data_IF_604124709935
#
_entry.id   IF_604124709935
#
_cell.length_a   1.000
_cell.length_b   1.000
_cell.length_c   1.000
_cell.angle_alpha   90.00
_cell.angle_beta   90.00
_cell.angle_gamma   90.00
#
_symmetry.space_group_name_H-M   'P 1'
#
loop_
_entity.id
_entity.type
_entity.pdbx_description
1 polymer ?
#
# COMPACT_ATOMS: atom_id res chain seq x y z
N UNK A 1 -5.60 -17.37 12.14
CA UNK A 1 -5.57 -15.88 11.65
C UNK A 1 -6.65 -14.93 11.72
N UNK A 2 -6.61 -13.95 12.47
CA UNK A 2 -7.85 -12.96 12.69
C UNK A 2 -7.48 -12.04 11.75
N UNK A 3 -8.76 -11.95 10.24
CA UNK A 3 -8.19 -10.87 9.57
C UNK A 3 -9.70 -9.69 10.02
N UNK A 4 -9.64 -8.40 10.01
CA UNK A 4 -10.17 -7.43 9.67
C UNK A 4 -10.81 -7.25 8.39
N UNK A 5 -12.20 -7.22 7.99
CA UNK A 5 -13.11 -6.31 7.12
C UNK A 5 -12.06 -5.37 7.00
N UNK A 6 -11.18 -5.22 5.63
CA UNK A 6 -10.42 -4.73 4.98
C UNK A 6 -11.54 -3.67 3.74
N UNK A 7 -11.81 -2.82 4.16
CA UNK A 7 -12.59 -1.63 2.76
C UNK A 7 -11.80 -1.22 2.07
N UNK A 8 -12.70 -0.79 0.86
CA UNK A 8 -11.62 -0.06 -0.47
C UNK A 8 -10.70 1.05 0.53
N UNK A 9 -11.56 2.00 1.25
CA UNK A 9 -10.94 2.94 1.78
C UNK A 9 -9.73 3.51 3.12
N UNK A 10 -9.81 1.96 3.48
CA UNK A 10 -8.88 1.29 4.59
C UNK A 10 -7.77 0.67 3.40
N UNK A 11 -7.98 0.04 2.42
CA UNK A 11 -6.90 -0.40 1.23
C UNK A 11 -6.38 1.02 0.66
N UNK A 12 -7.05 1.56 0.61
CA UNK A 12 -6.23 3.18 -0.06
C UNK A 12 -5.58 3.92 1.14
N UNK A 13 -6.16 3.80 1.96
CA UNK A 13 -5.19 4.71 3.45
C UNK A 13 -3.65 3.58 3.44
N UNK A 14 -4.07 2.29 3.50
CA UNK A 14 -2.47 1.56 3.39
C UNK A 14 -1.74 1.82 2.49
N UNK A 15 -2.38 2.07 1.25
CA UNK A 15 -1.75 2.15 0.31
C UNK A 15 -0.71 3.55 0.27
N UNK A 16 -1.27 4.35 0.35
CA UNK A 16 -0.37 5.81 1.21
C UNK A 16 0.29 5.59 2.05
N UNK A 17 -0.08 5.06 3.41
CA UNK A 17 0.76 4.63 3.82
C UNK A 17 2.31 3.82 4.07
N UNK A 18 2.46 3.20 2.66
CA UNK A 18 3.84 2.35 2.37
C UNK A 18 4.20 3.33 1.85
N UNK A 19 4.17 4.70 1.28
CA UNK A 19 4.95 5.28 0.99
C UNK A 19 5.52 6.48 1.84
N UNK A 20 4.11 6.79 2.78
CA UNK A 20 4.25 8.27 3.92
C UNK A 20 5.56 7.61 4.74
N UNK A 21 5.37 6.52 5.08
CA UNK A 21 6.18 6.12 6.16
C UNK A 21 7.21 5.12 5.54
N UNK A 22 8.32 5.67 5.85
CA UNK A 22 9.95 5.19 5.52
C UNK A 22 10.52 3.69 5.71
N UNK A 23 9.56 2.95 7.00
CA UNK A 23 9.45 1.99 7.51
C UNK A 23 8.72 0.81 6.62
N UNK A 24 8.07 1.18 6.06
CA UNK A 24 7.22 0.29 5.22
C UNK A 24 7.52 0.43 3.47
N UNK A 25 8.15 1.62 3.80
CA UNK A 25 8.70 1.65 2.12
C UNK A 25 9.87 1.14 1.75
N UNK A 26 10.78 1.17 2.69
CA UNK A 26 12.26 0.66 2.76
C UNK A 26 11.89 -0.77 2.43
N UNK A 27 10.71 -1.52 3.87
CA UNK A 27 10.75 -2.93 3.56
C UNK A 27 10.14 -3.21 2.29
N UNK A 28 8.87 -2.81 1.51
CA UNK A 28 8.58 -3.16 0.46
C UNK A 28 9.68 -2.63 -0.73
N UNK A 29 10.49 -1.27 -0.63
CA UNK A 29 11.44 -1.58 -1.88
C UNK A 29 12.09 -2.21 -1.41
N UNK A 30 12.59 -3.38 -0.34
CA UNK A 30 13.41 -4.46 -0.70
C UNK A 30 13.73 -5.73 -1.33
N UNK A 31 12.02 -5.38 -2.28
CA UNK A 31 11.52 -6.64 -3.43
C UNK A 31 11.97 -6.07 -4.56
N UNK A 32 12.44 -4.73 -4.89
CA UNK A 32 12.79 -3.81 -5.82
C UNK A 32 12.54 -2.64 -5.84
N UNK A 33 13.07 -1.34 -6.10
CA UNK A 33 13.46 -0.07 -5.70
C UNK A 33 11.94 0.33 -6.24
N UNK A 34 11.56 1.39 -5.94
CA UNK A 34 9.89 1.71 -6.14
C UNK A 34 9.06 0.82 -6.12
N UNK A 35 9.05 -0.36 -5.49
CA UNK A 35 7.71 -1.58 -5.67
C UNK A 35 6.76 -0.82 -4.29
N UNK A 36 7.31 -0.16 -3.55
CA UNK A 36 6.26 0.82 -2.88
C UNK A 36 5.14 1.71 -3.41
N UNK A 37 5.97 2.34 -4.48
CA UNK A 37 5.35 3.94 -4.97
C UNK A 37 4.47 2.80 -6.07
N UNK A 38 4.78 1.94 -6.63
CA UNK A 38 4.18 1.00 -7.81
C UNK A 38 3.02 0.53 -6.88
N UNK A 39 2.76 -0.20 -6.05
CA UNK A 39 1.93 -0.80 -5.14
C UNK A 39 0.71 0.34 -4.55
N UNK A 40 0.84 1.07 -4.28
CA UNK A 40 0.52 2.34 -3.55
C UNK A 40 -0.77 3.03 -5.37
N UNK A 41 0.09 3.02 -6.10
CA UNK A 41 -0.82 3.81 -7.45
C UNK A 41 -1.86 2.50 -7.61
N UNK A 42 -1.22 1.10 -7.58
CA UNK A 42 -1.99 -0.05 -7.89
C UNK A 42 -3.37 0.26 -7.18
N UNK A 43 -2.98 -0.03 -5.66
CA UNK A 43 -4.21 0.39 -5.14
C UNK A 43 -5.39 1.38 -5.47
N UNK A 44 -4.63 2.52 -5.68
CA UNK A 44 -5.61 3.62 -5.73
C UNK A 44 -6.22 3.61 -6.87
N UNK A 45 -5.77 2.95 -8.06
CA UNK A 45 -6.46 2.76 -9.05
C UNK A 45 -7.47 1.93 -8.60
N UNK A 46 -7.32 0.36 -8.14
CA UNK A 46 -7.93 -0.52 -7.59
C UNK A 46 -9.15 -0.04 -6.66
N UNK A 47 -9.12 0.74 -5.57
CA UNK A 47 -10.24 1.48 -5.03
C UNK A 47 -11.08 2.96 -5.40
N UNK A 48 -10.84 3.12 -6.73
CA UNK A 48 -11.13 4.23 -7.17
C UNK A 48 -12.76 3.32 -8.41
N UNK A 49 -12.54 1.99 -8.53
CA UNK A 49 -13.85 1.34 -9.59
C UNK A 49 -14.90 1.33 -8.58
#
# INVERSE_FOLDING_TARGET
ANFYHCTDDILAGLGQMYVCDERFKKNIDSHGEGTAEFVAEAIKIYCKK
#
